data_IF_107367924301
#
_entry.id   IF_107367924301
#
_cell.length_a   1.000
_cell.length_b   1.000
_cell.length_c   1.000
_cell.angle_alpha   90.00
_cell.angle_beta   90.00
_cell.angle_gamma   90.00
#
_symmetry.space_group_name_H-M   'P 1'
#
loop_
_entity.id
_entity.type
_entity.pdbx_description
1 polymer ?
#
# COMPACT_ATOMS: atom_id res chain seq x y z
N UNK A 1 -1.83 1.76 -1.57
CA UNK A 1 -3.07 1.70 -0.56
C UNK A 1 -3.08 0.20 -0.09
N UNK A 2 -3.33 0.03 1.58
CA UNK A 2 -3.34 -1.49 1.73
C UNK A 2 -4.38 -1.69 2.98
N UNK A 3 -4.97 -2.87 2.54
CA UNK A 3 -6.13 -3.15 3.20
C UNK A 3 -5.15 -4.19 4.38
N UNK A 4 -5.47 -4.70 5.66
CA UNK A 4 -5.92 -5.55 6.65
C UNK A 4 -6.86 -5.64 7.07
N UNK A 5 -7.28 -7.58 7.04
CA UNK A 5 -8.51 -8.44 7.50
C UNK A 5 -9.57 -8.72 6.07
N UNK A 6 -11.03 -8.75 6.33
CA UNK A 6 -11.66 -9.26 5.07
C UNK A 6 -12.93 -8.10 5.03
N UNK A 7 -12.70 -7.92 3.87
CA UNK A 7 -14.05 -6.82 3.80
C UNK A 7 -15.30 -7.82 3.55
N UNK A 8 -16.57 -7.20 3.39
CA UNK A 8 -16.67 -6.32 4.03
C UNK A 8 -16.66 -6.81 5.65
N UNK A 9 -16.84 -7.95 6.74
CA UNK A 9 -16.99 -7.94 7.89
C UNK A 9 -15.80 -7.19 8.63
N UNK A 10 -14.66 -7.57 8.47
CA UNK A 10 -13.74 -6.94 9.72
C UNK A 10 -12.65 -6.66 8.62
N UNK A 11 -12.27 -5.12 8.41
CA UNK A 11 -10.72 -4.63 8.24
C UNK A 11 -10.48 -3.46 8.59
N UNK A 12 -8.96 -3.12 7.94
CA UNK A 12 -8.68 -2.32 8.29
C UNK A 12 -8.06 -1.38 7.38
N UNK A 13 -8.43 -0.23 6.79
CA UNK A 13 -7.60 0.39 5.02
C UNK A 13 -6.44 1.59 6.13
N UNK A 14 -5.22 0.84 5.56
CA UNK A 14 -4.14 2.07 5.61
C UNK A 14 -4.37 3.22 5.01
N UNK A 15 -3.50 3.73 5.68
CA UNK A 15 -3.12 5.61 5.31
C UNK A 15 -2.69 5.12 3.68
N UNK A 16 -2.88 5.70 2.86
CA UNK A 16 -2.14 6.45 0.77
C UNK A 16 -0.96 6.63 1.55
N UNK A 17 -0.18 5.81 0.95
CA UNK A 17 1.41 6.48 0.86
C UNK A 17 1.46 6.92 -0.85
N UNK A 18 2.80 7.61 -0.85
CA UNK A 18 3.22 7.88 -1.91
C UNK A 18 5.05 8.09 -1.74
N UNK A 19 5.41 7.99 -3.47
CA UNK A 19 6.56 7.72 -2.96
C UNK A 19 7.18 9.64 -3.47
N UNK A 20 8.30 9.97 -2.63
CA UNK A 20 8.57 11.59 -2.85
C UNK A 20 9.72 11.15 -3.38
N UNK A 21 9.75 11.94 -4.95
CA UNK A 21 11.08 11.66 -5.81
C UNK A 21 11.53 13.16 -5.75
N UNK A 22 11.82 13.84 -4.41
CA UNK A 22 12.29 15.19 -4.20
C UNK A 22 13.86 14.97 -4.30
N UNK A 23 14.30 13.84 -3.60
CA UNK A 23 15.96 13.20 -3.93
C UNK A 23 16.42 13.30 -5.33
N UNK A 24 15.14 12.85 -6.01
CA UNK A 24 15.64 11.83 -7.78
C UNK A 24 16.04 13.22 -8.89
N UNK A 25 17.02 13.10 -8.79
CA UNK A 25 17.95 14.44 -9.82
C UNK A 25 16.78 14.27 -11.49
N UNK A 26 16.64 15.73 -11.66
CA UNK A 26 15.34 16.11 -12.52
C UNK A 26 14.75 15.68 -14.13
N UNK A 27 16.32 15.13 -14.24
CA UNK A 27 16.44 14.61 -15.56
C UNK A 27 16.05 12.70 -15.56
N UNK A 28 16.00 12.46 -14.31
CA UNK A 28 15.38 11.03 -13.96
C UNK A 28 14.11 10.81 -14.01
N UNK A 29 13.04 10.32 -14.71
CA UNK A 29 11.86 9.57 -14.40
C UNK A 29 11.34 9.17 -13.41
N UNK A 30 10.19 9.86 -12.65
CA UNK A 30 9.62 9.70 -11.62
C UNK A 30 8.97 8.15 -11.31
N UNK A 31 9.48 7.03 -11.46
CA UNK A 31 9.38 5.79 -11.13
C UNK A 31 10.18 4.85 -10.49
N UNK A 32 9.20 4.21 -9.18
CA UNK A 32 9.50 3.16 -8.50
C UNK A 32 10.08 1.91 -9.30
N UNK A 33 11.22 1.87 -10.05
CA UNK A 33 11.93 0.46 -10.47
C UNK A 33 12.54 -0.46 -9.58
N UNK A 34 13.48 -1.16 -10.14
CA UNK A 34 14.20 -2.20 -9.86
C UNK A 34 15.20 -1.94 -8.67
N UNK A 35 15.50 -0.47 -9.62
CA UNK A 35 16.69 0.23 -8.62
C UNK A 35 16.48 0.88 -7.46
N UNK A 36 15.05 1.36 -7.32
CA UNK A 36 14.54 1.90 -6.12
C UNK A 36 14.86 1.05 -5.12
N UNK A 37 15.27 -0.65 -5.24
CA UNK A 37 14.52 -1.70 -4.44
C UNK A 37 15.57 -2.78 -4.01
N UNK A 38 16.66 -2.52 -5.12
CA UNK A 38 17.61 -3.96 -5.23
C UNK A 38 19.36 -2.90 -5.21
N UNK A 39 18.86 -2.22 -5.71
CA UNK A 39 20.43 -1.02 -5.94
C UNK A 39 20.98 -0.10 -5.13
N UNK A 40 21.46 -0.34 -3.83
CA UNK A 40 21.80 0.72 -2.83
C UNK A 40 22.70 1.96 -3.40
N UNK A 41 23.33 1.70 -4.38
CA UNK A 41 23.90 2.69 -4.75
C UNK A 41 23.21 3.17 -6.28
N UNK A 42 21.97 3.65 -6.33
CA UNK A 42 21.37 4.19 -7.12
C UNK A 42 20.86 4.98 -6.68
N UNK A 43 20.63 6.12 -7.57
CA UNK A 43 19.79 7.55 -7.16
C UNK A 43 18.15 7.50 -6.75
N UNK A 44 17.98 6.20 -7.38
CA UNK A 44 16.25 5.90 -6.83
C UNK A 44 16.77 5.02 -5.39
N UNK A 45 17.61 4.82 -4.82
CA UNK A 45 17.60 4.23 -3.30
C UNK A 45 17.07 5.02 -2.68
N UNK A 46 16.96 6.41 -2.48
CA UNK A 46 17.24 7.46 -1.72
C UNK A 46 15.66 8.26 -1.28
N UNK A 47 15.12 7.51 -2.19
CA UNK A 47 13.09 7.55 -2.29
C UNK A 47 12.69 7.53 -0.98
N UNK A 48 11.57 8.33 -0.70
CA UNK A 48 10.71 7.95 0.80
C UNK A 48 9.49 7.62 0.18
N UNK A 49 8.56 6.67 1.26
CA UNK A 49 7.64 6.80 1.49
C UNK A 49 6.92 7.38 2.36
N UNK A 50 6.33 8.46 1.95
CA UNK A 50 5.57 9.34 2.62
C UNK A 50 4.01 9.23 2.72
N UNK A 51 2.66 9.87 3.75
CA UNK A 51 1.83 9.89 3.71
C UNK A 51 1.55 10.76 2.28
N UNK A 52 0.44 10.38 1.52
CA UNK A 52 -0.19 11.30 0.04
C UNK A 52 -1.02 12.27 0.86
N UNK A 53 -0.76 13.30 -0.19
CA UNK A 53 -1.69 14.39 0.02
C UNK A 53 -3.08 14.70 -1.03
N UNK A 54 -4.07 14.12 -1.15
CA UNK A 54 -4.60 13.75 -1.66
C UNK A 54 -6.15 14.36 -1.80
N UNK A 55 -6.82 15.11 -2.83
CA UNK A 55 -7.80 15.65 -2.60
C UNK A 55 -8.98 14.69 -1.70
N UNK A 56 -10.04 14.75 -0.62
CA UNK A 56 -10.71 13.76 -0.22
C UNK A 56 -11.47 13.22 -1.31
N UNK A 57 -11.86 13.59 -2.25
CA UNK A 57 -12.97 13.16 -3.21
C UNK A 57 -12.05 12.21 -3.80
N UNK A 58 -10.51 12.10 -4.13
CA UNK A 58 -9.71 11.31 -4.49
C UNK A 58 -9.36 10.17 -3.85
N UNK A 59 -9.19 10.80 -2.72
CA UNK A 59 -8.66 9.40 -1.53
C UNK A 59 -9.83 8.65 -1.37
N UNK A 60 -10.97 8.85 -1.25
CA UNK A 60 -12.09 8.27 -1.09
C UNK A 60 -12.69 6.98 -1.93
N UNK A 61 -12.37 7.73 -3.76
CA UNK A 61 -12.70 6.82 -4.71
C UNK A 61 -11.35 5.94 -4.82
N UNK A 62 -10.64 6.30 -4.77
CA UNK A 62 -9.41 4.97 -4.34
C UNK A 62 -9.35 3.98 -3.28
N UNK A 63 -10.35 4.58 -1.96
CA UNK A 63 -11.02 3.40 -1.04
C UNK A 63 -11.89 2.26 -1.57
N UNK A 64 -12.66 3.43 -2.16
CA UNK A 64 -13.71 2.25 -2.80
C UNK A 64 -13.35 1.37 -3.74
N UNK A 65 -12.36 2.03 -4.76
CA UNK A 65 -12.34 1.18 -5.69
C UNK A 65 -12.24 -0.33 -5.32
N UNK A 66 -10.97 0.06 -4.16
CA UNK A 66 -9.74 -0.87 -3.44
C UNK A 66 -10.79 -2.01 -2.91
N UNK A 67 -12.01 -1.72 -1.87
CA UNK A 67 -12.80 -2.40 -1.32
C UNK A 67 -12.99 -3.54 -2.21
N UNK A 68 -13.89 -3.00 -3.48
CA UNK A 68 -14.92 -3.56 -4.37
C UNK A 68 -14.09 -4.52 -5.05
N UNK A 69 -12.59 -4.15 -5.49
CA UNK A 69 -11.30 -5.00 -5.76
C UNK A 69 -11.02 -6.27 -5.24
N UNK A 70 -10.71 -6.06 -4.21
CA UNK A 70 -10.58 -6.77 -2.88
C UNK A 70 -11.59 -8.18 -2.67
N UNK A 71 -12.83 -7.80 -2.86
CA UNK A 71 -13.89 -8.62 -2.80
C UNK A 71 -13.92 -9.60 -4.26
N UNK A 72 -14.35 -8.21 -5.06
CA UNK A 72 -13.77 -9.01 -6.92
C UNK A 72 -12.72 -10.16 -7.52
N UNK A 73 -11.56 -9.88 -6.84
CA UNK A 73 -10.42 -10.58 -7.18
C UNK A 73 -9.83 -11.55 -5.71
N UNK A 74 -10.95 -11.86 -5.18
CA UNK A 74 -11.28 -12.33 -4.12
C UNK A 74 -10.07 -12.76 -2.73
N UNK A 75 -9.02 -11.47 -2.62
CA UNK A 75 -8.00 -11.43 -1.92
C UNK A 75 -8.93 -12.05 -0.40
N UNK A 76 -7.74 -12.54 0.23
CA UNK A 76 -8.11 -12.33 1.86
C UNK A 76 -7.11 -12.22 2.73
N UNK A 77 -7.44 -11.58 3.82
CA UNK A 77 -6.58 -11.56 5.24
C UNK A 77 -5.65 -10.01 4.78
N UNK A 78 -4.67 -9.74 4.11
CA UNK A 78 -4.42 -8.43 3.58
C UNK A 78 -4.05 -8.37 1.74
N UNK A 79 -3.55 -7.03 1.22
CA UNK A 79 -3.61 -6.83 -0.12
C UNK A 79 -2.67 -5.27 0.37
N UNK A 80 -2.03 -4.93 -1.26
CA UNK A 80 -1.88 -3.62 -1.45
C UNK A 80 -1.98 -3.39 -2.91
N UNK A 81 -2.70 -2.24 -3.21
CA UNK A 81 -3.07 -1.77 -4.55
C UNK A 81 -2.76 -0.91 -4.53
N UNK A 82 -1.62 -0.10 -5.65
CA UNK A 82 -0.54 0.60 -6.41
C UNK A 82 -1.55 1.40 -7.53
N UNK A 83 -1.47 2.79 -6.93
CA UNK A 83 -1.97 3.47 -7.97
C UNK A 83 -1.48 4.56 -8.68
N UNK A 84 -1.29 5.16 -9.59
CA UNK A 84 -0.79 5.80 -10.49
C UNK A 84 -2.12 7.64 -10.89
N UNK A 85 -2.10 8.88 -10.37
CA UNK A 85 -2.44 9.51 -10.77
C UNK A 85 -2.34 10.07 -12.24
N UNK A 86 -2.76 10.38 -13.42
CA UNK A 86 -2.67 11.14 -14.52
C UNK A 86 -2.00 12.31 -14.43
N UNK A 87 -1.86 13.41 -15.21
CA UNK A 87 -1.26 14.80 -15.35
C UNK A 87 -3.08 15.70 -15.12
N UNK A 88 -3.80 15.22 -15.01
CA UNK A 88 -5.23 15.87 -14.49
C UNK A 88 -5.39 15.18 -13.26
N UNK A 89 -5.00 14.88 -12.43
CA UNK A 89 -5.13 13.97 -11.11
C UNK A 89 -5.76 12.90 -11.24
N UNK A 90 -5.87 11.95 -12.14
CA UNK A 90 -7.74 10.92 -12.09
C UNK A 90 -6.31 9.86 -11.73
N UNK A 91 -7.14 8.93 -10.81
CA UNK A 91 -6.13 7.75 -9.97
C UNK A 91 -6.76 6.35 -11.42
N UNK A 92 -5.43 6.38 -11.91
CA UNK A 92 -5.42 4.27 -12.41
C UNK A 92 -4.76 3.38 -12.02
N UNK A 93 -5.74 2.44 -11.54
CA UNK A 93 -5.04 1.31 -11.10
C UNK A 93 -3.30 0.39 -11.73
N UNK A 94 -2.52 0.68 -11.18
CA UNK A 94 -1.41 0.09 -11.85
C UNK A 94 -1.51 -1.84 -11.57
N UNK A 95 -1.60 -2.29 -10.24
CA UNK A 95 -1.19 -3.44 -9.71
C UNK A 95 -2.32 -3.31 -8.65
N UNK A 96 -2.71 -4.73 -8.38
CA UNK A 96 -2.93 -5.61 -7.05
C UNK A 96 -1.95 -6.68 -6.61
N UNK A 97 -1.42 -6.65 -5.64
CA UNK A 97 -0.69 -6.94 -4.79
C UNK A 97 -1.09 -8.02 -3.63
N UNK A 98 -2.11 -9.38 -3.70
CA UNK A 98 -2.62 -10.24 -2.71
C UNK A 98 -1.79 -10.57 -1.99
N UNK A 99 0.10 -10.93 -2.27
CA UNK A 99 0.79 -11.03 -1.18
C UNK A 99 1.97 -10.14 -1.36
N UNK A 100 1.67 -8.64 -0.82
CA UNK A 100 2.99 -7.40 -1.20
C UNK A 100 3.76 -8.23 0.19
N UNK A 101 4.98 -7.76 -0.39
CA UNK A 101 5.98 -7.85 0.60
C UNK A 101 5.84 -7.39 1.96
N UNK A 102 6.13 -8.14 2.69
CA UNK A 102 5.68 -7.88 5.00
C UNK A 102 7.06 -7.38 5.38
N UNK A 103 8.17 -7.85 4.51
CA UNK A 103 9.31 -7.44 5.68
C UNK A 103 9.14 -5.81 6.15
N UNK A 104 9.88 -5.39 7.15
CA UNK A 104 9.68 -4.47 8.12
C UNK A 104 9.90 -3.37 7.62
N UNK A 105 10.44 -3.14 5.89
CA UNK A 105 11.35 -2.14 5.35
C UNK A 105 10.09 -1.77 4.53
N UNK A 106 9.04 -2.56 3.83
CA UNK A 106 8.22 -2.73 2.86
C UNK A 106 6.82 -1.61 3.02
N UNK A 107 6.52 -1.28 1.82
CA UNK A 107 5.13 -0.64 2.16
C UNK A 107 4.21 -0.69 2.89
N UNK A 108 3.73 -1.96 2.98
CA UNK A 108 2.79 -1.82 4.06
C UNK A 108 2.94 -2.21 5.68
N UNK A 109 4.38 -2.21 5.46
CA UNK A 109 4.71 -1.77 7.22
C UNK A 109 5.01 -0.18 7.46
N UNK A 110 5.32 0.31 6.16
CA UNK A 110 5.63 1.69 6.29
C UNK A 110 3.83 2.28 6.67
N UNK A 111 3.06 2.14 5.77
CA UNK A 111 1.53 2.53 6.01
C UNK A 111 1.23 2.14 7.11
N UNK A 112 1.53 0.80 7.92
CA UNK A 112 1.12 0.07 9.30
C UNK A 112 1.91 1.39 10.32
N UNK A 113 3.15 1.64 10.09
CA UNK A 113 4.10 2.60 11.19
C UNK A 113 3.12 3.76 11.11
N UNK A 114 2.69 4.51 9.78
CA UNK A 114 1.79 5.72 9.85
C UNK A 114 0.67 5.89 10.55
N UNK A 115 -0.21 4.83 10.53
CA UNK A 115 -1.02 4.65 11.41
C UNK A 115 -1.09 4.23 12.46
N UNK A 116 -0.05 4.48 13.19
CA UNK A 116 0.59 4.45 14.58
C UNK A 116 0.54 2.44 14.93
N UNK A 117 0.86 2.00 14.00
CA UNK A 117 0.94 0.30 14.22
C UNK A 117 1.77 -0.07 14.05
N UNK A 118 2.88 -0.96 14.95
CA UNK A 118 3.86 -1.14 14.89
C UNK A 118 3.89 -2.44 14.72
N UNK A 119 5.35 -3.08 13.52
CA UNK A 119 5.23 -3.79 13.02
C UNK A 119 4.94 -5.27 13.33
N UNK A 120 4.94 -5.46 14.44
CA UNK A 120 4.13 -6.83 15.29
C UNK A 120 3.12 -6.91 15.38
N UNK A 121 2.23 -5.90 15.74
CA UNK A 121 0.76 -5.84 15.56
C UNK A 121 0.61 -5.92 14.30
N UNK A 122 1.11 -5.24 13.28
CA UNK A 122 0.58 -5.39 11.93
C UNK A 122 0.50 -6.69 11.53
N UNK A 123 1.77 -7.63 12.16
CA UNK A 123 1.71 -9.38 11.51
C UNK A 123 0.53 -9.99 12.46
N UNK A 124 0.14 -9.34 13.71
CA UNK A 124 -0.60 -10.13 14.27
C UNK A 124 -1.80 -9.43 13.75
N UNK A 125 -2.26 -8.31 13.62
CA UNK A 125 -3.43 -7.61 12.38
C UNK A 125 -3.90 -9.10 11.52
N UNK A 126 -2.93 -9.54 10.63
CA UNK A 126 -2.66 -10.33 9.56
C UNK A 126 -3.36 -11.64 9.80
N UNK A 127 -2.16 -12.13 10.52
CA UNK A 127 -3.09 -13.51 11.43
C UNK A 127 -4.05 -13.36 12.22
N UNK A 128 -4.63 -12.26 12.63
CA UNK A 128 -6.08 -13.20 13.68
C UNK A 128 -7.15 -12.62 12.00
N UNK A 129 -6.88 -11.65 11.06
CA UNK A 129 -7.44 -11.75 10.08
C UNK A 129 -8.13 -13.49 9.14
N UNK A 130 -6.82 -14.01 9.02
CA UNK A 130 -6.83 -15.56 8.67
C UNK A 130 -7.06 -16.60 9.36
N UNK A 131 -7.10 -16.47 11.54
CA UNK A 131 -7.57 -16.80 12.15
C UNK A 131 -9.10 -16.89 11.91
N UNK A 132 -9.41 -15.98 12.02
CA UNK A 132 -11.55 -15.22 11.87
C UNK A 132 -12.04 -15.79 10.78
N UNK A 133 -11.10 -15.75 9.65
CA UNK A 133 -11.68 -16.81 8.15
C UNK A 133 -11.80 -18.23 8.11
N UNK A 134 -10.43 -18.74 8.95
CA UNK A 134 -10.73 -20.00 9.24
C UNK A 134 -11.39 -20.50 10.46
N UNK A 135 -11.78 -20.07 11.47
CA UNK A 135 -12.30 -20.13 12.47
C UNK A 135 -11.63 -21.09 13.26
N UNK A 136 -10.42 -20.90 13.34
CA UNK A 136 -9.37 -21.52 14.17
C UNK A 136 -9.45 -20.42 15.33
N UNK A 137 -9.82 -20.85 16.15
CA UNK A 137 -9.23 -20.60 17.90
C UNK A 137 -8.59 -21.11 18.86
#
# INVERSE_FOLDING_TARGET
MGIIGNPPESYVVLPIIEEDYSALPPELPRICGYEAKWLPDSPYWNIKSVPAQLPEETEKFIIECCLKLFERLECRDYCRFDWRLDAEGNPKLLEVNPNPGWCWDGHLAKMAKIAGMSYAEMLEAILKAAEERLNIR
#
